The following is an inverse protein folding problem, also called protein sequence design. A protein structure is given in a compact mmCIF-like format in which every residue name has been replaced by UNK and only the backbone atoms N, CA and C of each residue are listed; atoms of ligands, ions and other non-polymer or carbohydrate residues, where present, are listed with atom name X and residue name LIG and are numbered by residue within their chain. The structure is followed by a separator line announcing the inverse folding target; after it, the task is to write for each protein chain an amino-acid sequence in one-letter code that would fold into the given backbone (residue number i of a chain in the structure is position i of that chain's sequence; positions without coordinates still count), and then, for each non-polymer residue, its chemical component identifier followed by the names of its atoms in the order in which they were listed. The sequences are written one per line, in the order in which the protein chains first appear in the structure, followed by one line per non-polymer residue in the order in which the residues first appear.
data_IF_114365413960
#
_entry.id   IF_114365413960
#
_cell.length_a   1.000
_cell.length_b   1.000
_cell.length_c   1.000
_cell.angle_alpha   90.00
_cell.angle_beta   90.00
_cell.angle_gamma   90.00
#
_symmetry.space_group_name_H-M   'P 1'
#
loop_
_entity.id
_entity.type
_entity.pdbx_description
1 polymer ?
#
# COMPACT_ATOMS: atom_id res chain seq x y z
N UNK A 1 -2.32 -1.64 -20.99
CA UNK A 1 -2.56 -2.50 -19.30
C UNK A 1 -1.51 -1.01 -18.61
N UNK A 2 -1.80 -0.51 -18.09
CA UNK A 2 -1.09 0.63 -17.48
C UNK A 2 -0.06 0.03 -16.77
N UNK A 3 1.13 0.53 -16.71
CA UNK A 3 2.02 -0.45 -15.61
C UNK A 3 2.66 0.24 -14.86
N UNK A 4 1.83 0.04 -13.53
CA UNK A 4 1.79 0.18 -12.06
C UNK A 4 2.47 -0.40 -11.58
N UNK A 5 3.67 0.63 -10.71
CA UNK A 5 5.21 0.47 -10.41
C UNK A 5 4.80 1.21 -8.99
N UNK A 6 5.72 0.67 -8.05
CA UNK A 6 5.21 1.17 -6.68
C UNK A 6 6.21 2.25 -6.31
N UNK A 7 7.39 2.77 -7.42
CA UNK A 7 7.66 3.84 -7.38
C UNK A 7 6.86 5.61 -7.67
N UNK A 8 5.57 5.14 -8.62
CA UNK A 8 5.57 5.86 -9.71
C UNK A 8 3.58 5.68 -9.27
N UNK A 9 3.20 4.93 -8.32
CA UNK A 9 1.71 4.37 -7.98
C UNK A 9 0.97 5.71 -7.71
N UNK A 10 1.20 7.01 -7.32
CA UNK A 10 1.13 8.29 -7.15
C UNK A 10 0.16 8.85 -8.08
N UNK A 11 1.01 8.66 -9.48
CA UNK A 11 0.07 9.26 -10.69
C UNK A 11 -0.66 8.53 -10.38
N UNK A 12 -1.19 7.26 -10.38
CA UNK A 12 -2.83 6.87 -10.77
C UNK A 12 -4.02 6.76 -9.88
N UNK A 13 -3.86 7.84 -8.57
CA UNK A 13 -4.32 8.05 -7.76
C UNK A 13 -4.75 9.73 -7.91
N UNK A 14 -5.93 9.93 -7.30
CA UNK A 14 -6.94 11.43 -7.05
C UNK A 14 -5.72 11.89 -5.83
N UNK A 15 -5.72 13.72 -6.19
CA UNK A 15 -4.20 14.56 -4.91
C UNK A 15 -5.50 13.71 -3.53
N UNK A 16 -6.75 13.83 -3.26
CA UNK A 16 -7.34 13.15 -2.07
C UNK A 16 -6.85 12.17 -1.16
N UNK A 17 -6.89 11.64 -2.36
CA UNK A 17 -6.49 9.73 -2.00
C UNK A 17 -5.27 9.93 -1.37
N UNK A 18 -4.40 10.53 -2.48
CA UNK A 18 -2.96 10.49 -1.83
C UNK A 18 -3.22 11.21 -0.98
N UNK A 19 -3.57 12.52 -0.46
CA UNK A 19 -3.45 13.12 1.39
C UNK A 19 -3.74 12.09 1.78
N UNK A 20 -4.60 11.38 2.27
CA UNK A 20 -5.38 10.74 3.16
C UNK A 20 -4.18 9.57 3.23
N UNK A 21 -3.82 9.23 2.11
CA UNK A 21 -2.81 7.60 2.49
C UNK A 21 -1.42 8.73 3.04
N UNK A 22 -1.06 9.66 3.01
CA UNK A 22 -0.02 10.01 3.47
C UNK A 22 -0.42 10.68 4.65
N UNK A 23 -1.81 11.22 4.92
CA UNK A 23 -1.71 11.03 6.98
C UNK A 23 -1.83 9.86 7.44
N UNK A 24 -2.40 8.88 6.49
CA UNK A 24 -2.69 7.36 7.48
C UNK A 24 -1.32 6.72 7.91
N UNK A 25 -0.06 7.15 6.89
CA UNK A 25 0.89 6.76 7.12
C UNK A 25 2.09 7.58 8.17
N UNK A 26 1.69 8.76 7.98
CA UNK A 26 2.38 9.86 9.03
C UNK A 26 1.60 9.67 10.53
N UNK A 27 0.11 8.95 10.94
CA UNK A 27 -0.16 8.87 11.81
C UNK A 27 0.15 7.36 12.15
N UNK A 28 1.05 6.42 11.72
CA UNK A 28 1.25 5.48 11.64
C UNK A 28 0.20 4.16 11.78
N UNK A 29 -0.71 4.66 11.26
CA UNK A 29 -2.13 3.61 10.81
C UNK A 29 -1.54 1.90 10.51
N UNK A 30 -0.70 2.29 9.70
CA UNK A 30 -0.50 1.07 9.04
C UNK A 30 0.49 0.34 9.62
N UNK A 31 -0.31 -0.75 10.29
CA UNK A 31 0.16 -2.00 11.14
C UNK A 31 0.51 -3.15 10.66
N UNK A 32 1.26 -4.03 10.85
CA UNK A 32 1.40 -5.60 10.46
C UNK A 32 1.69 -5.72 9.37
N UNK A 33 2.20 -5.25 8.69
CA UNK A 33 3.17 -5.02 7.23
C UNK A 33 4.19 -6.52 7.39
N UNK A 34 3.88 -7.16 6.83
CA UNK A 34 4.46 -8.26 6.45
C UNK A 34 4.71 -9.21 4.93
N UNK A 35 5.85 -9.74 4.62
CA UNK A 35 4.74 -10.70 3.22
C UNK A 35 5.12 -11.80 4.37
N UNK A 36 3.77 -12.53 3.55
CA UNK A 36 3.11 -13.87 3.74
C UNK A 36 3.49 -14.68 2.80
N UNK A 37 4.09 -14.95 1.90
CA UNK A 37 4.66 -15.58 0.74
C UNK A 37 5.25 -14.26 0.02
N UNK A 38 6.23 -15.06 -1.05
CA UNK A 38 7.12 -14.23 -1.79
C UNK A 38 6.36 -13.79 -2.90
N UNK A 39 6.36 -12.06 -2.93
CA UNK A 39 5.85 -11.41 -4.03
C UNK A 39 4.21 -10.69 -3.02
N UNK A 40 4.15 -11.42 -2.00
CA UNK A 40 2.67 -11.15 -1.59
C UNK A 40 2.45 -10.80 -0.11
N UNK A 41 2.12 -9.45 -0.41
CA UNK A 41 2.38 -8.52 1.60
C UNK A 41 1.07 -7.86 2.09
N UNK A 42 0.83 -8.08 3.31
CA UNK A 42 -0.34 -8.22 3.63
C UNK A 42 -0.53 -7.38 4.90
N UNK A 43 -0.97 -5.67 5.18
CA UNK A 43 -0.97 -5.02 5.90
C UNK A 43 -2.14 -4.80 6.70
N UNK A 44 -2.45 -4.24 8.27
CA UNK A 44 -3.23 -3.24 8.53
C UNK A 44 -3.74 -2.28 8.61
N UNK A 45 -4.63 -1.45 8.41
CA UNK A 45 -4.63 0.30 8.35
C UNK A 45 -5.30 0.30 8.98
N UNK A 46 -5.56 1.46 10.47
CA UNK A 46 -6.58 1.70 10.85
C UNK A 46 -6.84 2.88 10.63
N UNK A 47 -8.41 3.00 10.26
CA UNK A 47 -8.99 4.34 9.94
C UNK A 47 -10.19 4.71 11.30
N UNK A 48 -10.36 6.01 11.38
CA UNK A 48 -11.52 6.73 12.22
C UNK A 48 -12.82 6.40 12.40
N UNK A 49 -12.76 5.65 11.19
CA UNK A 49 -14.37 5.59 10.15
C UNK A 49 -15.34 4.14 10.33
N UNK A 50 -13.80 2.97 10.55
CA UNK A 50 -14.65 1.65 10.21
C UNK A 50 -13.94 0.60 10.84
N UNK A 51 -12.78 0.80 11.11
CA UNK A 51 -11.85 0.10 11.94
C UNK A 51 -10.43 -0.80 11.15
N UNK A 52 -9.59 -1.01 12.16
CA UNK A 52 -8.54 -2.02 10.84
C UNK A 52 -8.97 -2.81 9.20
N UNK A 53 -8.48 -1.94 8.69
CA UNK A 53 -8.76 -2.38 7.37
C UNK A 53 -7.59 -3.66 7.00
N UNK A 54 -7.51 -4.64 6.09
CA UNK A 54 -6.81 -5.43 5.97
C UNK A 54 -6.46 -5.37 4.32
N UNK A 55 -5.66 -4.97 3.53
CA UNK A 55 -5.16 -4.68 2.72
C UNK A 55 -3.60 -5.57 2.49
N UNK A 56 -4.10 -6.33 0.87
CA UNK A 56 -3.49 -7.13 0.41
C UNK A 56 -2.54 -6.66 -1.19
N UNK A 57 -0.89 -7.05 -1.03
CA UNK A 57 -0.58 -6.86 -2.59
C UNK A 57 0.34 -7.52 -2.93
N UNK A 58 0.04 -7.65 -4.00
CA UNK A 58 1.38 -8.42 -4.62
C UNK A 58 2.34 -7.76 -5.38
N UNK A 59 3.90 -7.87 -4.71
CA UNK A 59 4.36 -7.08 -5.37
C UNK A 59 5.64 -7.77 -6.27
N UNK A 60 6.75 -7.61 -7.46
CA UNK A 60 7.46 -8.49 -8.01
C UNK A 60 8.31 -7.54 -8.68
N UNK A 61 9.59 -7.44 -8.11
CA UNK A 61 10.28 -6.39 -7.29
C UNK A 61 9.47 -5.41 -6.60
N UNK A 62 9.69 -4.33 -8.07
CA UNK A 62 8.72 -2.84 -8.26
C UNK A 62 7.53 -2.86 -8.94
N UNK A 63 7.19 -3.80 -9.21
CA UNK A 63 5.39 -4.12 -10.17
C UNK A 63 4.41 -4.31 -9.33
N UNK A 64 3.44 -3.80 -9.41
CA UNK A 64 2.62 -4.26 -8.43
C UNK A 64 1.44 -4.73 -8.97
N UNK A 65 1.12 -6.21 -9.23
CA UNK A 65 0.44 -7.20 -10.13
C UNK A 65 -0.74 -7.00 -9.63
N UNK A 66 -1.02 -6.85 -8.19
CA UNK A 66 -2.63 -7.23 -7.74
C UNK A 66 -2.71 -6.28 -6.58
N UNK A 67 -3.60 -5.68 -5.97
CA UNK A 67 -3.93 -5.46 -4.43
C UNK A 67 -5.59 -5.02 -4.74
N UNK A 68 -5.93 -5.83 -3.23
CA UNK A 68 -7.27 -5.59 -2.33
C UNK A 68 -7.02 -4.93 -1.07
N UNK A 69 -8.19 -4.31 -1.01
CA UNK A 69 -8.39 -3.54 0.39
C UNK A 69 -10.16 -4.49 1.04
N UNK A 70 -9.75 -4.63 2.21
CA UNK A 70 -11.52 -5.07 2.61
C UNK A 70 -12.51 -3.84 2.97
N UNK A 71 -12.05 -2.61 2.53
CA UNK A 71 -12.83 -1.17 2.45
C UNK A 71 -13.21 -1.18 1.34
N UNK A 72 -13.47 -2.36 -0.11
CA UNK A 72 -14.05 -2.26 -1.64
C UNK A 72 -15.43 -2.41 -0.69
N UNK A 73 -16.14 -1.69 -1.13
CA UNK A 73 -17.64 -1.69 -1.88
C UNK A 73 -17.59 -2.38 -3.29
N UNK A 74 -18.51 -2.81 -3.20
CA UNK A 74 -18.53 -3.65 -5.05
C UNK A 74 -18.65 -1.99 -6.12
N UNK A 75 -17.70 -2.19 -6.86
CA UNK A 75 -17.59 -1.25 -8.20
C UNK A 75 -16.53 -0.24 -8.18
N UNK A 76 -15.80 0.12 -7.23
CA UNK A 76 -14.41 0.98 -7.34
C UNK A 76 -13.66 0.19 -8.03
N UNK A 77 -13.02 0.47 -9.26
CA UNK A 77 -11.90 0.45 -10.07
C UNK A 77 -9.91 1.22 -9.95
N UNK A 78 -10.35 2.01 -8.62
CA UNK A 78 -9.19 2.26 -8.52
C UNK A 78 -8.60 2.20 -6.87
N UNK A 79 -7.54 2.43 -6.57
CA UNK A 79 -6.53 2.29 -5.36
C UNK A 79 -7.48 3.04 -4.23
N UNK A 80 -7.75 2.69 -3.03
CA UNK A 80 -8.57 3.28 -2.06
C UNK A 80 -7.04 3.91 -1.27
N UNK A 81 -7.18 4.85 -0.34
CA UNK A 81 -6.09 5.51 0.61
C UNK A 81 -5.42 4.32 0.90
N UNK A 82 -5.84 3.18 1.70
CA UNK A 82 -5.95 2.82 2.61
C UNK A 82 -4.40 1.47 1.44
N UNK A 83 -4.93 1.86 0.43
CA UNK A 83 -3.87 0.89 -0.32
C UNK A 83 -2.67 1.43 -0.92
N UNK A 84 -3.00 2.87 -0.86
CA UNK A 84 -1.94 4.08 -1.12
C UNK A 84 -0.71 3.86 -0.22
N UNK A 85 -1.47 3.77 0.76
CA UNK A 85 -0.66 3.96 2.37
C UNK A 85 0.02 3.08 2.62
N UNK A 86 -0.26 1.77 2.17
CA UNK A 86 0.11 0.48 2.42
C UNK A 86 1.33 0.25 1.40
N UNK A 87 1.30 0.68 0.54
CA UNK A 87 1.88 0.82 -0.60
C UNK A 87 3.31 1.95 -0.04
N UNK A 88 2.72 3.07 0.14
CA UNK A 88 3.71 3.78 0.42
C UNK A 88 4.46 3.09 1.71
N UNK A 89 3.64 2.38 2.29
CA UNK A 89 4.91 2.25 4.15
C UNK A 89 5.94 0.89 3.00
N UNK A 90 4.77 -0.31 2.74
CA UNK A 90 5.96 -1.33 1.82
C UNK A 90 7.07 -0.57 0.87
N UNK A 91 7.30 0.50 0.75
CA UNK A 91 8.38 1.12 -0.69
C UNK A 91 9.24 1.86 0.23
N UNK A 92 9.17 2.42 1.73
CA UNK A 92 9.62 2.51 2.63
C UNK A 92 10.81 1.42 3.29
N UNK A 93 9.92 0.77 3.53
CA UNK A 93 10.15 -0.50 4.31
C UNK A 93 11.59 -1.31 3.15
N UNK A 94 10.92 -1.45 1.79
CA UNK A 94 11.77 -2.00 0.55
C UNK A 94 12.94 -1.15 0.98
N UNK A 95 13.16 -0.04 0.15
CA UNK A 95 14.22 1.11 0.16
C UNK A 95 15.12 0.72 1.40
N UNK A 96 14.92 0.58 2.93
CA UNK A 96 15.30 0.14 4.05
C UNK A 96 16.27 -1.03 4.44
N UNK A 97 15.55 -1.88 4.08
CA UNK A 97 16.15 -3.00 3.37
C UNK A 97 17.06 -3.51 2.59
N UNK A 98 17.14 -2.81 1.44
CA UNK A 98 18.52 -2.73 0.49
C UNK A 98 19.09 -1.40 0.81
N UNK A 99 19.05 -0.55 1.71
CA UNK A 99 20.31 -0.23 2.48
C UNK A 99 20.82 -1.01 3.60
N UNK A 100 20.28 -1.45 4.27
CA UNK A 100 20.56 -2.39 5.11
C UNK A 100 21.38 -3.96 4.69
N UNK A 101 21.08 -4.55 3.92
CA UNK A 101 21.62 -5.44 3.23
C UNK A 101 23.33 -5.07 1.92
N UNK A 102 23.16 -3.01 1.93
CA UNK A 102 24.81 -2.82 1.09
C UNK A 102 25.61 -2.51 2.17
N UNK A 103 25.43 -2.51 3.53
CA UNK A 103 25.90 -1.82 4.84
C UNK A 103 26.73 -3.39 5.36
#
# INVERSE_FOLDING_TARGET
MQKLWLKNFEHHISGTTWSTADDLVQAGSVKALREVEKHFWVALVEDEEGGPYEVEVMITPHKIKAFTCECWSAGRRLMCAHIAAALLKLRQFLEQKTEENKS
#
